data_IF_132820679377
#
_entry.id   IF_132820679377
#
_cell.length_a   1.000
_cell.length_b   1.000
_cell.length_c   1.000
_cell.angle_alpha   90.00
_cell.angle_beta   90.00
_cell.angle_gamma   90.00
#
_symmetry.space_group_name_H-M   'P 1'
#
loop_
_entity.id
_entity.type
_entity.pdbx_description
1 polymer ?
#
# COMPACT_ATOMS: atom_id res chain seq x y z
N UNK A 1 -33.85 7.13 -12.45
CA UNK A 1 -33.59 7.89 -10.73
C UNK A 1 -32.78 6.89 -9.44
N UNK A 2 -31.81 7.91 -9.32
CA UNK A 2 -30.89 6.73 -8.43
C UNK A 2 -31.05 6.79 -7.11
N UNK A 3 -30.62 5.83 -6.05
CA UNK A 3 -30.74 6.21 -4.82
C UNK A 3 -29.15 5.12 -4.65
N UNK A 4 -28.23 6.82 -4.21
CA UNK A 4 -27.28 6.79 -3.45
C UNK A 4 -27.21 5.79 -2.55
N UNK A 5 -26.54 4.88 -2.12
CA UNK A 5 -26.21 3.86 -0.84
C UNK A 5 -25.03 4.37 -0.51
N UNK A 6 -25.04 5.40 0.62
CA UNK A 6 -24.47 6.20 1.52
C UNK A 6 -23.02 4.82 1.97
N UNK A 7 -21.77 4.85 1.97
CA UNK A 7 -20.55 4.52 2.50
C UNK A 7 -20.68 4.84 3.99
N UNK A 8 -20.42 3.77 4.90
CA UNK A 8 -20.11 4.15 6.13
C UNK A 8 -18.92 5.03 6.63
N UNK A 9 -19.44 6.28 7.31
CA UNK A 9 -18.42 6.75 7.89
C UNK A 9 -17.70 6.41 9.22
N UNK A 10 -16.82 5.61 9.31
CA UNK A 10 -15.93 5.23 10.60
C UNK A 10 -14.78 4.35 10.14
N UNK A 11 -13.31 5.04 9.64
CA UNK A 11 -12.23 4.11 9.86
C UNK A 11 -11.71 4.99 9.10
N UNK A 12 -11.76 5.98 8.08
CA UNK A 12 -11.12 6.93 6.95
C UNK A 12 -10.63 7.62 7.17
N UNK A 13 -10.90 8.68 7.98
CA UNK A 13 -11.18 10.10 8.39
C UNK A 13 -9.51 10.85 8.31
N UNK A 14 -8.60 9.88 8.73
CA UNK A 14 -7.27 10.63 8.98
C UNK A 14 -6.36 11.08 7.37
N UNK A 15 -6.87 9.84 6.47
CA UNK A 15 -5.74 10.00 5.44
C UNK A 15 -6.33 10.73 4.27
N UNK A 16 -7.95 10.90 4.44
CA UNK A 16 -9.04 12.23 3.45
C UNK A 16 -9.26 13.53 4.79
N UNK A 17 -8.48 13.47 5.87
CA UNK A 17 -8.38 14.79 6.04
C UNK A 17 -6.82 15.62 6.21
N UNK A 18 -5.99 14.86 5.57
CA UNK A 18 -4.72 14.73 4.72
C UNK A 18 -4.89 15.32 2.96
N UNK A 19 -6.16 15.40 2.84
CA UNK A 19 -6.08 16.06 1.27
C UNK A 19 -5.23 14.65 0.45
N UNK A 20 -5.18 13.22 0.90
CA UNK A 20 -5.31 12.11 0.00
C UNK A 20 -6.58 11.64 -0.33
N UNK A 21 -7.10 11.83 -1.39
CA UNK A 21 -8.19 11.65 -2.15
C UNK A 21 -8.01 9.80 -2.59
N UNK A 22 -7.29 9.39 -2.51
CA UNK A 22 -7.04 7.97 -3.40
C UNK A 22 -6.08 7.05 -2.96
N UNK A 23 -6.50 5.46 -2.86
CA UNK A 23 -5.67 4.86 -2.35
C UNK A 23 -5.90 3.92 -3.78
N UNK A 24 -4.78 3.11 -3.78
CA UNK A 24 -4.45 1.98 -4.85
C UNK A 24 -4.01 0.80 -3.92
N UNK A 25 -4.32 -0.23 -4.13
CA UNK A 25 -4.30 -1.28 -3.87
C UNK A 25 -3.50 -2.09 -5.03
N UNK A 26 -1.86 -2.01 -5.26
CA UNK A 26 -0.80 -2.77 -5.88
C UNK A 26 -1.22 -4.08 -6.68
N UNK A 27 -1.95 -5.16 -5.60
CA UNK A 27 -2.07 -6.37 -6.55
C UNK A 27 -3.02 -6.64 -7.55
N UNK A 28 -4.14 -5.37 -7.30
CA UNK A 28 -5.11 -5.38 -8.69
C UNK A 28 -4.34 -4.80 -9.70
N UNK A 29 -3.78 -3.84 -9.82
CA UNK A 29 -2.67 -3.42 -10.67
C UNK A 29 -2.22 -4.40 -11.48
N UNK A 30 -1.56 -5.43 -11.04
CA UNK A 30 -0.99 -7.01 -12.04
C UNK A 30 -2.12 -8.12 -11.86
N UNK A 31 -3.67 -7.90 -11.81
CA UNK A 31 -4.24 -9.17 -12.20
C UNK A 31 -4.61 -9.50 -13.30
N UNK A 32 -3.88 -10.26 -13.96
CA UNK A 32 -4.27 -10.57 -15.51
C UNK A 32 -3.63 -12.45 -15.35
N UNK A 33 -4.43 -12.82 -16.15
CA UNK A 33 -4.49 -14.46 -15.98
C UNK A 33 -4.45 -14.75 -17.67
N UNK A 34 -3.73 -15.42 -18.42
CA UNK A 34 -2.43 -15.73 -18.10
C UNK A 34 -1.38 -14.33 -18.11
N UNK A 35 -0.17 -14.99 -17.15
CA UNK A 35 0.92 -13.99 -17.02
C UNK A 35 1.19 -13.29 -18.54
N UNK A 36 1.19 -12.08 -18.93
CA UNK A 36 1.54 -11.53 -20.36
C UNK A 36 2.69 -12.25 -20.77
N UNK A 37 2.83 -12.31 -21.84
CA UNK A 37 4.46 -12.98 -22.65
C UNK A 37 5.27 -11.83 -22.39
N UNK A 38 6.32 -12.57 -21.75
CA UNK A 38 7.66 -11.39 -21.54
C UNK A 38 7.20 -10.32 -20.58
N UNK A 39 6.41 -10.84 -19.36
CA UNK A 39 6.36 -10.38 -18.78
C UNK A 39 5.20 -11.26 -17.46
N UNK A 40 6.58 -12.22 -16.79
CA UNK A 40 5.95 -13.23 -15.99
C UNK A 40 5.74 -12.68 -14.62
N UNK A 41 6.03 -11.47 -14.49
CA UNK A 41 6.10 -11.30 -12.68
C UNK A 41 5.09 -10.25 -12.55
N UNK A 42 4.40 -9.79 -14.10
CA UNK A 42 3.05 -8.79 -13.96
C UNK A 42 3.93 -7.22 -13.31
N UNK A 43 5.42 -6.76 -13.86
CA UNK A 43 5.32 -6.11 -13.65
C UNK A 43 5.34 -4.57 -14.04
N UNK A 44 5.47 -4.52 -15.90
CA UNK A 44 5.00 -4.02 -16.54
C UNK A 44 3.69 -3.65 -16.87
N UNK A 45 2.56 -4.77 -16.93
CA UNK A 45 1.45 -4.50 -16.74
C UNK A 45 1.00 -3.82 -15.37
N UNK A 46 1.89 -4.09 -14.11
CA UNK A 46 1.34 -3.15 -12.81
C UNK A 46 1.60 -1.67 -13.30
N UNK A 47 3.38 -1.58 -13.68
CA UNK A 47 4.07 -0.25 -14.03
C UNK A 47 2.40 0.62 -15.04
N UNK A 48 2.39 -0.02 -16.06
CA UNK A 48 1.21 0.68 -17.20
C UNK A 48 -0.04 0.96 -17.11
N UNK A 49 -0.98 0.24 -15.96
CA UNK A 49 -2.07 0.16 -15.35
C UNK A 49 -1.50 1.52 -13.69
N UNK A 50 -0.85 1.68 -13.23
CA UNK A 50 -0.52 2.48 -12.42
C UNK A 50 -0.44 3.66 -12.79
N UNK A 51 0.40 3.73 -14.00
CA UNK A 51 0.47 5.43 -14.73
C UNK A 51 -0.97 5.67 -15.00
N UNK A 52 -1.23 4.98 -15.73
CA UNK A 52 -2.94 5.17 -16.44
C UNK A 52 -3.96 5.94 -15.13
N UNK A 53 -3.65 5.17 -14.36
CA UNK A 53 -4.75 5.50 -12.97
C UNK A 53 -4.10 7.51 -12.54
N UNK A 54 -2.52 6.99 -12.21
CA UNK A 54 -2.12 8.07 -12.02
C UNK A 54 -2.36 9.26 -12.76
N UNK A 55 -2.76 8.89 -14.28
CA UNK A 55 -3.26 10.13 -14.99
C UNK A 55 -3.94 10.64 -14.88
N UNK A 56 -5.29 10.03 -14.55
CA UNK A 56 -6.40 10.29 -14.55
C UNK A 56 -6.83 10.82 -13.05
N UNK A 57 -6.03 10.67 -12.10
CA UNK A 57 -5.92 11.54 -11.18
C UNK A 57 -5.63 12.77 -10.91
N UNK A 58 -4.16 12.71 -11.50
CA UNK A 58 -3.36 14.09 -11.61
C UNK A 58 -4.38 15.06 -12.59
N UNK A 59 -4.89 14.58 -13.52
CA UNK A 59 -5.95 15.08 -14.21
C UNK A 59 -7.53 16.39 -13.72
N UNK A 60 -7.76 15.42 -12.98
CA UNK A 60 -8.38 16.09 -11.63
C UNK A 60 -7.50 16.87 -10.85
N UNK A 61 -6.64 17.03 -10.42
CA UNK A 61 -6.11 17.73 -9.76
C UNK A 61 -5.42 17.13 -8.75
N UNK A 62 -5.85 15.87 -8.60
CA UNK A 62 -4.67 15.18 -7.47
C UNK A 62 -3.02 15.06 -7.32
N UNK A 63 -2.49 15.56 -6.55
CA UNK A 63 -1.36 15.21 -6.60
C UNK A 63 -0.52 14.47 -5.35
N UNK A 64 -1.68 13.42 -4.46
CA UNK A 64 -1.07 12.45 -3.46
C UNK A 64 -1.59 11.66 -3.41
N UNK A 65 -1.15 10.34 -3.62
CA UNK A 65 -1.66 8.75 -3.15
C UNK A 65 -1.20 8.29 -2.42
N UNK A 66 -1.30 7.40 -1.48
CA UNK A 66 -1.51 6.30 -0.89
C UNK A 66 -1.21 4.71 -1.90
N UNK A 67 -0.31 3.93 -1.87
CA UNK A 67 0.18 3.02 -2.71
C UNK A 67 0.39 1.90 -1.74
N UNK A 68 -0.85 0.94 -1.34
CA UNK A 68 -0.39 -0.37 -0.75
C UNK A 68 -0.04 -1.32 -1.65
N UNK A 69 1.06 -2.34 -1.14
CA UNK A 69 1.80 -3.61 -1.31
C UNK A 69 2.76 -3.93 -0.49
N UNK A 70 2.94 -5.05 0.28
CA UNK A 70 3.97 -5.88 0.98
C UNK A 70 5.09 -4.88 0.47
N UNK A 71 5.77 -5.33 -0.47
CA UNK A 71 6.94 -4.72 -0.88
C UNK A 71 7.52 -3.80 -1.77
N UNK A 72 6.26 -2.33 -2.23
CA UNK A 72 6.54 -1.04 -2.03
C UNK A 72 7.74 -0.43 -2.00
N UNK A 73 8.06 -1.01 -0.59
CA UNK A 73 8.90 -0.04 0.37
C UNK A 73 10.72 -0.77 -0.24
N UNK A 74 10.79 -1.75 -0.74
CA UNK A 74 11.93 -2.22 -1.47
C UNK A 74 12.51 -1.22 -2.35
N UNK A 75 13.48 -1.01 -2.58
CA UNK A 75 14.27 -0.16 -3.50
C UNK A 75 13.90 -0.56 -4.70
N UNK A 76 13.49 -1.43 -5.39
CA UNK A 76 13.12 -2.01 -6.99
C UNK A 76 11.71 -1.92 -7.08
N UNK A 77 11.26 -1.62 -6.29
CA UNK A 77 9.48 -0.81 -6.68
C UNK A 77 10.13 1.16 -7.12
N UNK A 78 11.00 1.67 -6.37
CA UNK A 78 11.25 2.88 -6.66
C UNK A 78 11.14 3.71 -7.91
N UNK A 79 11.72 2.80 -8.86
CA UNK A 79 11.85 2.95 -10.60
C UNK A 79 10.84 2.77 -11.07
N UNK A 80 9.69 1.88 -10.76
CA UNK A 80 8.65 1.83 -11.14
C UNK A 80 7.64 2.96 -10.91
N UNK A 81 7.46 3.77 -9.45
CA UNK A 81 6.40 5.04 -8.84
C UNK A 81 7.67 6.07 -10.07
N UNK A 82 8.50 5.90 -10.41
CA UNK A 82 9.43 7.41 -10.71
C UNK A 82 9.04 7.34 -12.22
N UNK A 83 9.03 6.28 -13.04
CA UNK A 83 8.58 6.07 -14.55
C UNK A 83 7.23 6.75 -14.17
N UNK A 84 5.76 5.92 -13.53
CA UNK A 84 4.72 5.82 -13.94
C UNK A 84 4.04 7.10 -13.28
N UNK A 85 4.86 7.68 -12.30
CA UNK A 85 4.25 9.03 -11.98
C UNK A 85 5.07 10.32 -11.92
N UNK A 86 6.15 9.96 -12.69
CA UNK A 86 7.11 11.34 -12.67
C UNK A 86 8.25 10.72 -11.92
N UNK A 87 9.58 11.80 -12.79
CA UNK A 87 10.83 11.51 -12.10
C UNK A 87 10.98 12.32 -10.72
N UNK A 88 10.37 13.19 -10.47
CA UNK A 88 10.25 14.45 -9.31
C UNK A 88 9.03 13.97 -8.28
N UNK A 89 8.70 12.61 -8.60
CA UNK A 89 7.73 11.96 -7.35
C UNK A 89 8.18 11.92 -6.03
N UNK A 90 7.79 12.53 -5.02
CA UNK A 90 8.12 12.38 -3.19
C UNK A 90 7.74 11.55 -3.15
N UNK A 91 8.88 10.08 -2.91
CA UNK A 91 8.15 8.69 -2.09
C UNK A 91 8.65 8.69 -0.45
N UNK A 92 7.60 8.36 0.31
CA UNK A 92 7.53 8.38 1.60
C UNK A 92 6.96 6.94 1.49
N UNK A 93 8.61 5.94 2.11
CA UNK A 93 8.01 4.82 2.33
C UNK A 93 7.63 4.59 3.83
N UNK A 94 6.80 3.70 3.89
CA UNK A 94 6.44 3.62 5.45
C UNK A 94 5.84 1.95 5.36
N UNK A 95 6.44 1.22 6.23
CA UNK A 95 6.68 0.27 6.61
C UNK A 95 5.55 -0.46 7.88
N UNK A 96 4.68 -1.20 7.72
CA UNK A 96 3.76 -1.33 8.78
C UNK A 96 4.39 -2.72 9.69
N UNK A 97 5.19 -2.52 10.64
CA UNK A 97 5.22 -4.05 11.19
C UNK A 97 4.05 -4.68 12.75
N UNK A 98 4.03 -6.03 12.65
CA UNK A 98 3.65 -6.49 13.96
C UNK A 98 5.19 -7.55 14.52
N UNK A 99 4.63 -8.16 15.60
CA UNK A 99 4.90 -8.75 16.12
C UNK A 99 4.55 -10.54 15.22
N UNK A 100 5.05 -11.42 15.12
CA UNK A 100 4.90 -12.75 14.53
C UNK A 100 3.38 -13.52 15.13
N UNK A 101 3.24 -13.37 16.87
CA UNK A 101 2.24 -13.49 17.35
C UNK A 101 1.11 -12.70 16.96
N UNK A 102 1.25 -10.95 16.62
CA UNK A 102 0.29 -10.95 16.26
C UNK A 102 -0.13 -11.00 14.68
N UNK A 103 0.98 -10.96 14.20
CA UNK A 103 0.31 -11.35 12.58
C UNK A 103 -0.26 -12.60 12.13
N UNK A 104 0.52 -13.49 13.12
CA UNK A 104 -0.13 -14.92 13.10
C UNK A 104 -1.59 -14.89 13.67
N UNK A 105 -2.07 -14.09 14.61
CA UNK A 105 -3.47 -13.89 15.04
C UNK A 105 -4.75 -12.99 13.88
N UNK A 106 -3.87 -12.63 13.34
CA UNK A 106 -4.66 -11.68 11.86
C UNK A 106 -4.50 -12.76 10.92
N UNK A 107 -3.70 -13.56 10.66
CA UNK A 107 -3.79 -14.67 9.51
C UNK A 107 -4.89 -15.53 9.95
N UNK A 108 -4.86 -16.10 10.94
CA UNK A 108 -5.64 -17.11 11.20
C UNK A 108 -7.43 -16.53 11.61
N UNK A 109 -7.56 -15.45 11.56
CA UNK A 109 -8.40 -14.71 11.45
C UNK A 109 -9.51 -14.66 10.00
N UNK A 110 -8.63 -14.99 9.10
CA UNK A 110 -9.19 -14.62 7.75
C UNK A 110 -9.25 -15.82 7.20
N UNK A 111 -7.84 -17.15 7.40
CA UNK A 111 -7.69 -18.21 5.89
C UNK A 111 -7.76 -19.14 7.42
N UNK A 112 -8.87 -20.28 6.61
CA UNK A 112 -9.07 -21.59 7.13
C UNK A 112 -8.23 -22.62 6.44
N UNK A 113 -7.30 -23.88 7.32
CA UNK A 113 -6.62 -25.12 6.70
C UNK A 113 -5.39 -24.56 5.98
N UNK A 114 -4.88 -25.68 5.59
CA UNK A 114 -3.66 -25.93 4.23
C UNK A 114 -3.00 -24.56 4.12
N UNK A 115 -3.97 -23.82 3.87
CA UNK A 115 -3.16 -22.28 3.33
C UNK A 115 -2.72 -21.74 4.34
N UNK A 116 -3.25 -21.48 5.42
CA UNK A 116 -2.82 -21.15 7.03
C UNK A 116 -1.18 -21.53 7.03
N UNK A 117 -0.74 -22.24 7.05
CA UNK A 117 0.89 -22.58 6.90
C UNK A 117 1.64 -22.04 6.36
N UNK A 118 1.21 -21.99 4.96
CA UNK A 118 1.89 -21.57 3.89
C UNK A 118 1.97 -20.07 3.62
N UNK A 119 0.99 -19.01 4.54
CA UNK A 119 0.59 -18.05 4.59
C UNK A 119 1.39 -17.25 5.68
N UNK A 120 1.53 -18.41 6.58
CA UNK A 120 1.98 -17.69 7.83
C UNK A 120 3.78 -17.97 7.56
N UNK A 121 4.27 -19.13 6.81
CA UNK A 121 5.86 -19.16 6.46
C UNK A 121 5.83 -17.95 4.89
N UNK A 122 4.89 -17.68 4.60
CA UNK A 122 5.43 -16.61 3.27
C UNK A 122 5.48 -15.14 4.03
N UNK A 123 4.07 -15.21 5.44
CA UNK A 123 4.34 -13.97 5.59
C UNK A 123 5.81 -13.61 6.47
N UNK A 124 6.32 -14.79 6.87
CA UNK A 124 7.86 -14.64 7.76
C UNK A 124 8.84 -14.24 7.04
N UNK A 125 8.69 -14.76 5.68
CA UNK A 125 9.91 -15.04 4.43
C UNK A 125 9.64 -13.24 3.99
N UNK A 126 8.74 -12.85 3.75
CA UNK A 126 8.78 -11.75 3.83
C UNK A 126 8.95 -10.27 4.95
N UNK A 127 8.40 -10.69 5.95
CA UNK A 127 8.97 -9.82 6.84
C UNK A 127 10.44 -9.60 6.98
N UNK A 128 11.41 -10.99 6.69
CA UNK A 128 13.00 -11.01 6.29
C UNK A 128 13.15 -9.65 5.37
N UNK A 129 13.09 -10.38 4.53
CA UNK A 129 12.79 -9.53 3.06
C UNK A 129 12.82 -7.83 3.23
N UNK A 130 11.57 -7.62 4.07
CA UNK A 130 11.19 -6.52 3.78
C UNK A 130 12.60 -5.67 5.58
N UNK A 131 12.95 -6.85 6.10
CA UNK A 131 13.65 -6.49 7.73
C UNK A 131 15.26 -6.06 6.62
N UNK A 132 15.57 -6.30 5.64
CA UNK A 132 16.83 -6.75 5.35
C UNK A 132 17.03 -5.79 4.02
N UNK A 133 15.86 -5.79 3.31
CA UNK A 133 16.11 -4.91 1.57
C UNK A 133 15.33 -3.81 2.38
N UNK A 134 14.36 -3.00 2.75
CA UNK A 134 14.12 -1.18 3.16
C UNK A 134 15.12 -0.55 3.37
N UNK A 135 15.13 0.59 2.67
CA UNK A 135 16.18 1.66 2.52
C UNK A 135 16.26 2.31 3.99
N UNK A 136 16.85 2.81 4.39
CA UNK A 136 17.46 3.20 5.92
C UNK A 136 16.68 3.92 6.41
N UNK A 137 16.12 5.35 5.37
CA UNK A 137 14.92 6.23 5.95
C UNK A 137 13.43 5.99 5.52
N UNK A 138 13.32 4.45 5.26
CA UNK A 138 11.91 4.15 5.52
C UNK A 138 11.31 3.89 7.10
N UNK A 139 10.21 4.52 7.01
CA UNK A 139 10.00 4.89 8.49
C UNK A 139 8.78 3.29 8.77
N UNK A 140 9.36 3.00 10.14
CA UNK A 140 8.71 1.87 10.24
C UNK A 140 7.67 2.22 11.53
N UNK A 141 6.37 1.75 11.44
CA UNK A 141 5.47 2.25 12.27
C UNK A 141 4.88 0.42 12.81
N UNK A 142 5.29 0.29 13.83
CA UNK A 142 5.00 -0.79 14.94
C UNK A 142 3.05 -0.81 15.01
N UNK A 143 2.63 -1.67 14.92
CA UNK A 143 0.94 -2.23 14.69
C UNK A 143 0.53 -3.00 16.09
N UNK A 144 1.20 -3.44 16.89
CA UNK A 144 0.63 -4.41 17.88
C UNK A 144 0.61 -3.61 18.99
N UNK A 145 -1.08 -3.80 19.42
CA UNK A 145 -1.88 -3.30 20.71
C UNK A 145 -2.73 -1.84 19.96
N UNK A 146 -2.04 -1.32 18.96
CA UNK A 146 -2.36 -0.38 18.38
C UNK A 146 -3.65 0.02 17.67
N UNK A 147 -4.59 1.41 17.51
CA UNK A 147 -5.73 1.50 17.22
C UNK A 147 -5.40 1.50 16.12
N UNK A 148 -6.12 1.76 14.96
CA UNK A 148 -5.99 1.65 13.72
C UNK A 148 -6.04 3.31 13.08
N UNK A 149 -6.62 4.18 14.33
CA UNK A 149 -6.57 5.88 13.79
C UNK A 149 -5.37 6.25 14.61
N UNK A 150 -4.48 5.92 15.80
CA UNK A 150 -3.74 6.09 15.96
C UNK A 150 -2.18 6.09 14.94
N UNK A 151 -2.40 4.71 13.91
CA UNK A 151 -0.97 4.24 13.28
C UNK A 151 -1.62 5.09 12.11
N UNK A 152 -2.97 5.14 11.54
CA UNK A 152 -3.04 6.14 10.21
C UNK A 152 -2.77 7.97 10.90
N UNK A 153 -2.53 8.03 12.20
CA UNK A 153 -2.29 9.66 12.52
C UNK A 153 -0.93 9.65 12.08
N UNK A 154 -0.15 8.69 13.08
CA UNK A 154 1.52 8.66 12.92
C UNK A 154 1.85 8.35 11.19
N UNK A 155 1.19 7.47 10.29
CA UNK A 155 1.84 7.66 8.82
C UNK A 155 1.09 9.13 7.79
N UNK A 156 0.42 9.43 8.37
CA UNK A 156 0.23 10.86 7.88
C UNK A 156 0.81 12.24 8.05
N UNK A 157 1.18 11.93 9.82
CA UNK A 157 2.38 12.55 10.60
C UNK A 157 3.46 12.75 9.32
N UNK A 158 4.14 11.50 9.36
CA UNK A 158 5.52 11.18 8.05
C UNK A 158 5.49 12.18 6.48
N UNK A 159 3.97 12.19 6.54
CA UNK A 159 4.13 12.48 4.88
C UNK A 159 4.31 14.13 4.69
N UNK A 160 3.99 14.60 6.18
CA UNK A 160 4.08 16.27 5.77
C UNK A 160 2.79 16.78 5.24
N UNK A 161 1.93 15.98 4.77
CA UNK A 161 0.24 16.38 4.43
C UNK A 161 -0.09 17.06 5.47
N UNK A 162 0.13 18.49 5.28
CA UNK A 162 -0.96 19.07 6.47
C UNK A 162 -2.49 18.75 5.36
N UNK A 163 -3.16 18.69 6.45
CA UNK A 163 -4.93 19.10 5.98
C UNK A 163 -4.47 20.67 5.25
N UNK A 164 -4.62 20.32 3.95
CA UNK A 164 -4.80 21.64 3.29
C UNK A 164 -5.89 22.47 3.95
N UNK A 165 -6.29 23.63 3.95
CA UNK A 165 -7.74 24.54 4.18
C UNK A 165 -8.15 24.47 2.89
#
# INVERSE_FOLDING_TARGET
MCPTLGTPRGTGDSAWLAGCSHEVEGDFLGQVHPAPEGDPRRSRITESNLTAVWANYARLGHRRMVYTNTVSVLPEAEGMFRRAMGADVRLVQVLLTASDGTAGARLTGRELGSELEQELAGSAREARLLDAGAPADTVRVGTDGRRVVDIAREVVGVTGWTASG
#
